data_IF_336815059731
#
_entry.id   IF_336815059731
#
_cell.length_a   1.000
_cell.length_b   1.000
_cell.length_c   1.000
_cell.angle_alpha   90.00
_cell.angle_beta   90.00
_cell.angle_gamma   90.00
#
_symmetry.space_group_name_H-M   'P 1'
#
loop_
_entity.id
_entity.type
_entity.pdbx_description
1 polymer ?
#
# COMPACT_ATOMS: atom_id res chain seq x y z
N UNK A 1 19.60 4.23 -17.25
CA UNK A 1 18.38 4.44 -17.53
C UNK A 1 17.81 5.48 -16.54
N UNK A 2 17.16 6.67 -17.47
CA UNK A 2 16.60 7.54 -16.74
C UNK A 2 15.54 7.79 -16.04
N UNK A 3 15.22 8.10 -15.10
CA UNK A 3 14.21 7.97 -13.65
C UNK A 3 12.90 7.76 -14.75
N UNK A 4 12.39 8.92 -15.75
CA UNK A 4 11.50 8.45 -16.50
C UNK A 4 10.64 7.58 -16.80
N UNK A 5 12.14 6.90 -17.68
CA UNK A 5 12.15 5.41 -18.79
C UNK A 5 11.88 4.50 -17.64
N UNK A 6 12.60 4.28 -15.99
CA UNK A 6 12.07 3.62 -15.56
C UNK A 6 10.59 3.62 -14.90
N UNK A 7 10.30 4.67 -14.66
CA UNK A 7 8.65 4.90 -14.29
C UNK A 7 8.09 3.85 -15.11
N UNK A 8 8.25 4.68 -16.58
CA UNK A 8 7.31 4.01 -17.77
C UNK A 8 7.68 2.21 -17.75
N UNK A 9 8.75 2.14 -17.64
CA UNK A 9 9.09 0.46 -17.70
C UNK A 9 8.58 -0.16 -16.95
N UNK A 10 8.54 -0.05 -15.59
CA UNK A 10 7.63 -0.02 -14.17
C UNK A 10 6.24 -0.32 -14.27
N UNK A 11 5.34 0.66 -14.62
CA UNK A 11 4.30 1.20 -14.81
C UNK A 11 3.35 0.08 -16.07
N UNK A 12 4.44 -0.30 -17.34
CA UNK A 12 3.87 -0.97 -18.34
C UNK A 12 4.23 -2.63 -17.53
N UNK A 13 4.80 -2.71 -17.06
CA UNK A 13 4.97 -4.04 -16.26
C UNK A 13 3.98 -4.49 -15.13
N UNK A 14 3.73 -3.49 -14.62
CA UNK A 14 2.30 -3.59 -13.90
C UNK A 14 0.82 -4.34 -14.66
N UNK A 15 1.15 -3.22 -15.56
CA UNK A 15 0.02 -3.37 -16.73
C UNK A 15 0.00 -4.55 -17.82
N UNK A 16 0.98 -5.21 -17.82
CA UNK A 16 1.50 -6.62 -18.48
C UNK A 16 1.02 -7.66 -17.79
N UNK A 17 1.26 -7.76 -16.57
CA UNK A 17 1.25 -8.63 -15.54
C UNK A 17 -0.05 -8.82 -15.17
N UNK A 18 -1.06 -7.81 -15.21
CA UNK A 18 -2.75 -7.99 -14.64
C UNK A 18 -3.31 -7.88 -15.83
N UNK A 19 -2.86 -7.82 -17.15
CA UNK A 19 -3.77 -8.30 -18.23
C UNK A 19 -3.20 -9.74 -18.61
N UNK A 20 -1.89 -10.48 -18.30
CA UNK A 20 -1.83 -11.98 -18.46
C UNK A 20 -2.28 -12.60 -17.39
N UNK A 21 -2.84 -12.03 -16.41
CA UNK A 21 -3.72 -12.89 -15.24
C UNK A 21 -4.73 -13.96 -15.89
N UNK A 22 -4.89 -14.99 -15.39
CA UNK A 22 -6.43 -15.66 -16.04
C UNK A 22 -7.19 -15.64 -15.53
N UNK A 23 -7.14 -14.50 -14.40
CA UNK A 23 -8.89 -13.82 -13.99
C UNK A 23 -7.75 -12.50 -13.76
N UNK A 24 -8.44 -11.62 -15.09
CA UNK A 24 -8.13 -10.31 -14.70
C UNK A 24 -8.27 -9.50 -13.41
N UNK A 25 -7.35 -8.94 -12.55
CA UNK A 25 -7.40 -7.76 -11.14
C UNK A 25 -8.36 -6.83 -11.69
N UNK A 26 -9.65 -6.55 -11.05
CA UNK A 26 -10.40 -5.24 -10.47
C UNK A 26 -9.89 -4.22 -10.37
N UNK A 27 -8.40 -4.44 -9.57
CA UNK A 27 -8.33 -3.19 -8.57
C UNK A 27 -6.66 -3.99 -7.94
N UNK A 28 -6.12 -2.69 -8.02
CA UNK A 28 -4.85 -2.85 -6.93
C UNK A 28 -4.96 -2.23 -5.77
N UNK A 29 -3.91 -3.11 -4.86
CA UNK A 29 -4.69 -2.70 -3.22
C UNK A 29 -2.90 -2.70 -3.01
N UNK A 30 -2.43 -1.55 -2.47
CA UNK A 30 -1.54 -1.03 -1.85
C UNK A 30 -1.52 -0.40 -0.18
N UNK A 31 -0.59 -1.05 0.30
CA UNK A 31 -0.86 -0.19 1.94
C UNK A 31 0.49 0.38 1.89
N UNK A 32 0.09 1.67 2.61
CA UNK A 32 0.88 3.10 2.39
C UNK A 32 0.88 2.98 3.97
N UNK A 33 2.46 2.65 4.08
CA UNK A 33 2.77 2.75 5.75
C UNK A 33 3.86 4.30 6.05
N UNK A 34 3.46 5.53 4.82
CA UNK A 34 4.62 6.18 5.03
C UNK A 34 6.06 6.78 4.93
N UNK A 35 6.35 5.39 4.16
CA UNK A 35 7.97 5.30 4.12
C UNK A 35 7.84 5.64 2.87
N UNK A 36 9.46 5.86 2.39
CA UNK A 36 9.18 6.31 0.98
C UNK A 36 8.99 5.06 -0.74
N UNK A 37 8.97 3.84 0.22
CA UNK A 37 8.91 2.49 -0.55
C UNK A 37 7.46 2.55 -0.74
N UNK A 38 6.75 2.63 -0.01
CA UNK A 38 5.03 2.86 0.17
C UNK A 38 4.66 3.88 -0.70
N UNK A 39 5.30 5.02 -0.53
CA UNK A 39 4.84 5.97 -1.11
C UNK A 39 5.23 6.04 -2.75
N UNK A 40 6.47 5.33 -2.97
CA UNK A 40 6.07 5.34 -4.73
C UNK A 40 6.01 3.87 -5.24
N UNK A 41 6.05 2.95 -4.38
CA UNK A 41 4.71 2.00 -5.40
C UNK A 41 3.36 2.54 -5.11
N UNK A 42 2.84 2.48 -4.47
CA UNK A 42 1.63 3.19 -4.68
C UNK A 42 1.23 4.21 -5.67
N UNK A 43 2.15 5.16 -5.79
CA UNK A 43 2.22 6.04 -6.94
C UNK A 43 1.97 5.72 -8.11
N UNK A 44 3.56 4.35 -8.40
CA UNK A 44 3.42 4.08 -9.54
C UNK A 44 2.17 3.04 -9.52
N UNK A 45 1.20 2.41 -9.01
CA UNK A 45 0.44 1.54 -9.00
C UNK A 45 -1.19 2.81 -9.74
N UNK A 46 -0.88 3.70 -9.12
CA UNK A 46 -1.81 4.87 -9.56
C UNK A 46 -1.33 5.31 -10.94
N UNK A 47 -0.50 5.49 -11.10
CA UNK A 47 0.23 5.66 -12.58
C UNK A 47 -0.57 4.73 -13.53
N UNK A 48 -0.75 3.60 -13.15
CA UNK A 48 -1.59 2.83 -14.14
C UNK A 48 -2.59 2.82 -14.96
N UNK A 49 -3.79 4.03 -14.32
CA UNK A 49 -5.08 3.93 -14.42
C UNK A 49 -6.01 2.92 -14.08
N UNK A 50 -5.06 1.95 -13.45
CA UNK A 50 -6.32 0.87 -12.99
C UNK A 50 -6.70 1.05 -11.55
N UNK A 51 -7.80 1.05 -11.21
CA UNK A 51 -8.36 0.95 -10.35
C UNK A 51 -7.52 0.68 -8.52
N UNK A 52 -7.23 1.90 -8.04
CA UNK A 52 -6.09 1.02 -7.00
C UNK A 52 -6.56 1.91 -5.82
N UNK A 53 -6.85 1.02 -5.12
CA UNK A 53 -7.05 0.88 -3.70
C UNK A 53 -5.63 1.06 -2.35
N UNK A 54 -5.76 2.06 -2.03
CA UNK A 54 -4.43 2.82 -0.91
C UNK A 54 -5.30 2.45 0.60
N UNK A 55 -4.52 1.75 1.13
CA UNK A 55 -4.79 1.54 2.56
C UNK A 55 -3.68 1.91 3.26
N UNK A 56 -4.21 2.77 4.44
CA UNK A 56 -3.44 3.40 5.71
C UNK A 56 -3.52 2.49 6.75
N UNK A 57 -3.03 1.63 7.94
CA UNK A 57 -2.99 0.82 8.30
C UNK A 57 -2.09 1.32 9.90
N UNK A 58 -2.42 2.14 10.08
CA UNK A 58 -2.31 3.40 11.41
C UNK A 58 -1.83 2.29 12.80
N UNK A 59 -0.46 2.37 13.33
CA UNK A 59 -0.20 2.19 14.68
C UNK A 59 0.17 2.75 15.45
N UNK A 60 -0.22 2.59 16.56
CA UNK A 60 -0.13 3.59 17.71
C UNK A 60 1.35 4.36 18.24
N UNK A 61 2.16 2.86 18.07
CA UNK A 61 3.78 3.39 18.17
C UNK A 61 4.26 3.96 17.10
N UNK A 62 3.99 4.47 16.12
CA UNK A 62 4.41 5.20 14.86
C UNK A 62 3.36 6.53 14.57
N UNK A 63 3.07 7.53 14.91
CA UNK A 63 2.26 8.46 14.90
C UNK A 63 2.71 8.91 13.71
N UNK A 64 3.70 9.18 13.70
CA UNK A 64 4.52 10.19 12.54
C UNK A 64 4.60 9.49 11.16
N UNK A 65 3.99 8.29 11.13
CA UNK A 65 4.18 7.68 9.89
C UNK A 65 2.69 7.03 9.63
N UNK A 66 2.00 7.44 10.52
CA UNK A 66 0.65 7.65 9.99
C UNK A 66 0.34 8.46 9.29
N UNK A 67 0.67 9.58 9.44
CA UNK A 67 0.68 11.33 9.50
C UNK A 67 0.67 11.25 8.15
N UNK A 68 2.11 10.80 7.84
CA UNK A 68 2.63 10.77 6.65
C UNK A 68 1.82 9.81 5.43
N UNK A 69 1.22 8.53 6.09
CA UNK A 69 0.54 7.56 5.18
C UNK A 69 -1.30 8.68 4.98
N UNK A 70 -0.95 8.99 5.68
CA UNK A 70 -2.72 9.50 5.56
C UNK A 70 -2.53 10.97 4.71
N UNK A 71 -1.05 11.67 4.58
CA UNK A 71 -0.94 12.86 3.66
C UNK A 71 -0.95 12.48 2.50
N UNK A 72 0.40 11.43 2.29
CA UNK A 72 0.12 10.73 0.87
C UNK A 72 -1.02 9.95 0.30
N UNK A 73 -1.86 9.43 1.36
CA UNK A 73 -3.33 8.92 0.85
C UNK A 73 -3.99 9.93 0.41
N UNK A 74 -4.27 11.40 1.00
CA UNK A 74 -4.86 12.48 0.16
C UNK A 74 -4.23 13.34 -1.31
N UNK A 75 -3.03 12.74 -1.04
CA UNK A 75 -2.28 13.22 -2.22
C UNK A 75 -2.14 12.61 -3.48
N UNK A 76 -2.47 10.79 -2.82
CA UNK A 76 -2.72 10.51 -4.50
C UNK A 76 -4.46 10.44 -4.93
N UNK A 77 -5.20 10.56 -3.92
CA UNK A 77 -6.72 10.85 -4.35
C UNK A 77 -6.50 12.45 -4.80
N UNK A 78 -6.21 13.06 -4.64
CA UNK A 78 -5.98 14.52 -5.30
C UNK A 78 -5.74 14.57 -7.10
N UNK A 79 -4.81 13.50 -7.13
CA UNK A 79 -3.69 13.51 -8.18
C UNK A 79 -4.57 12.60 -9.30
N UNK A 80 -5.47 11.49 -8.95
CA UNK A 80 -5.28 10.12 -9.62
C UNK A 80 -6.94 9.87 -9.26
N UNK A 81 -7.72 10.00 -10.20
CA UNK A 81 -9.40 9.43 -10.36
C UNK A 81 -8.95 8.71 -9.57
N UNK A 82 -8.64 7.62 -10.14
CA UNK A 82 -8.64 5.82 -10.19
C UNK A 82 -8.44 5.72 -8.17
N UNK A 83 -7.83 6.43 -7.90
CA UNK A 83 -7.58 6.25 -6.02
C UNK A 83 -8.58 6.02 -5.36
N UNK A 84 -8.88 5.09 -4.67
CA UNK A 84 -9.54 5.03 -3.28
C UNK A 84 -8.81 5.17 -2.24
N UNK A 85 -8.95 5.97 -1.05
CA UNK A 85 -8.45 5.54 0.27
C UNK A 85 -9.17 5.32 1.33
N UNK A 86 -8.14 3.99 2.27
CA UNK A 86 -9.02 3.66 3.29
C UNK A 86 -7.69 3.26 4.13
N UNK A 87 -8.90 3.82 5.56
CA UNK A 87 -8.26 3.69 6.70
C UNK A 87 -8.42 2.31 7.44
N UNK A 88 -7.65 1.57 8.22
CA UNK A 88 -7.98 0.66 8.66
C UNK A 88 -6.98 0.55 10.32
N UNK A 89 -7.64 0.80 11.45
CA UNK A 89 -6.70 0.81 12.71
C UNK A 89 -6.74 -0.29 13.22
N UNK A 90 -5.16 -1.17 13.36
CA UNK A 90 -5.10 -1.75 13.85
C UNK A 90 -4.32 -2.09 14.98
N UNK A 91 -4.94 -1.27 15.71
CA UNK A 91 -3.85 -1.11 17.48
C UNK A 91 -4.86 -2.31 18.12
N UNK A 92 -5.83 -2.56 18.02
CA UNK A 92 -6.84 -4.05 18.85
C UNK A 92 -6.27 -5.34 18.18
N UNK A 93 -6.07 -5.18 16.66
CA UNK A 93 -5.94 -6.29 15.95
C UNK A 93 -4.11 -6.54 16.39
N UNK A 94 -3.31 -5.35 16.65
CA UNK A 94 -1.97 -5.44 17.05
C UNK A 94 -2.12 -6.32 18.14
N UNK A 95 -2.60 -5.55 19.26
CA UNK A 95 -2.43 -6.33 20.62
C UNK A 95 -3.05 -7.31 20.96
N UNK A 96 -3.77 -8.03 20.03
CA UNK A 96 -4.37 -9.03 19.82
C UNK A 96 -3.15 -10.32 19.35
N UNK A 97 -2.47 -10.16 18.30
CA UNK A 97 -1.63 -10.33 17.64
C UNK A 97 -0.44 -10.45 18.24
N UNK A 98 0.18 -9.59 18.81
CA UNK A 98 1.22 -9.52 20.65
C UNK A 98 1.16 -10.70 21.31
N UNK A 99 -0.15 -10.68 21.79
CA UNK A 99 -0.48 -11.88 22.98
C UNK A 99 -0.59 -13.05 22.51
N UNK A 100 -0.86 -13.16 21.31
CA UNK A 100 -0.79 -14.66 20.13
C UNK A 100 0.69 -14.88 20.31
N UNK A 101 1.01 -13.82 19.41
CA UNK A 101 2.51 -14.30 19.15
C UNK A 101 3.23 -14.54 19.89
N UNK A 102 3.32 -14.19 21.72
CA UNK A 102 3.70 -14.34 22.25
C UNK A 102 3.71 -16.09 23.09
N UNK A 103 2.93 -16.43 23.02
CA UNK A 103 1.91 -18.07 23.39
C UNK A 103 3.00 -18.57 22.46
N UNK A 104 2.41 -18.16 21.25
CA UNK A 104 3.27 -18.73 19.70
C UNK A 104 4.69 -19.60 19.99
N UNK A 105 5.03 -18.35 20.40
CA UNK A 105 7.10 -17.89 20.83
C UNK A 105 7.30 -18.66 21.60
N UNK A 106 6.58 -18.77 22.58
CA UNK A 106 6.74 -20.13 23.87
C UNK A 106 6.34 -21.55 23.52
N UNK A 107 6.20 -21.63 22.64
CA UNK A 107 5.84 -23.17 21.96
C UNK A 107 6.74 -22.93 21.20
N UNK A 108 7.53 -22.44 20.73
CA UNK A 108 8.32 -22.37 19.18
C UNK A 108 9.93 -22.42 19.46
N UNK A 109 9.82 -22.31 20.63
CA UNK A 109 11.30 -22.25 21.57
C UNK A 109 11.73 -23.24 22.47
#
# INVERSE_FOLDING_TARGET
MEVSKKVIYIKDWILDYVNSMPTKASSLVIGISGGIDSSVSSTLSAMTGLKTIAISMPIKQKTNQHDLSLKHQEWLKKNFKNVSGFTIELDDLFNSCLLYTSDAADDWS
#
